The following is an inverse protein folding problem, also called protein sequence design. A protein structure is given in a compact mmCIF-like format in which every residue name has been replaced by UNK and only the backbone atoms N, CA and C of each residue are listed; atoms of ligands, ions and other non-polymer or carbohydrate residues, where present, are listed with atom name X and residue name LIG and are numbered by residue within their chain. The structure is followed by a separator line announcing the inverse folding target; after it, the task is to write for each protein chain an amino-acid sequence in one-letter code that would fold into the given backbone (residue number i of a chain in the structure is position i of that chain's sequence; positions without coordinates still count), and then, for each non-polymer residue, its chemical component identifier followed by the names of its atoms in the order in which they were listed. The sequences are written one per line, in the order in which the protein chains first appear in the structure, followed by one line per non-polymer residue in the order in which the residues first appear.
data_IF_914429578126
#
_entry.id   IF_914429578126
#
_cell.length_a   1.000
_cell.length_b   1.000
_cell.length_c   1.000
_cell.angle_alpha   90.00
_cell.angle_beta   90.00
_cell.angle_gamma   90.00
#
_symmetry.space_group_name_H-M   'P 1'
#
loop_
_entity.id
_entity.type
_entity.pdbx_description
1 polymer ?
#
# COMPACT_ATOMS: atom_id res chain seq x y z
N UNK A 1 -1.52 9.76 -3.27
CA UNK A 1 -0.26 9.08 -3.57
C UNK A 1 -1.10 8.16 -4.00
N UNK A 2 -2.08 6.83 -3.56
CA UNK A 2 -2.64 5.86 -3.94
C UNK A 2 -3.50 5.72 -5.59
N UNK A 3 -4.17 7.10 -5.17
CA UNK A 3 -5.58 7.14 -6.41
C UNK A 3 -4.04 7.76 -7.49
N UNK A 4 -3.19 8.57 -7.64
CA UNK A 4 -2.35 9.09 -8.91
C UNK A 4 -1.51 7.71 -8.93
N UNK A 5 -0.74 7.12 -8.24
CA UNK A 5 0.13 5.73 -8.48
C UNK A 5 -0.88 4.86 -9.46
N UNK A 6 -1.89 4.62 -9.00
CA UNK A 6 -3.04 3.28 -10.06
C UNK A 6 -3.38 4.68 -11.14
N UNK A 7 -3.49 5.45 -11.48
CA UNK A 7 -4.09 6.34 -12.41
C UNK A 7 -2.53 6.53 -13.29
N UNK A 8 -1.95 6.61 -12.60
CA UNK A 8 -0.59 6.95 -13.62
C UNK A 8 0.13 5.51 -14.26
N UNK A 9 -0.51 4.66 -13.47
CA UNK A 9 -0.11 2.90 -14.03
C UNK A 9 -1.09 2.96 -15.97
N UNK A 10 -2.27 3.93 -15.69
CA UNK A 10 -2.73 3.78 -17.03
C UNK A 10 -1.85 4.37 -18.27
N UNK A 11 -0.74 5.04 -17.99
CA UNK A 11 -0.15 5.64 -18.97
C UNK A 11 0.86 4.60 -19.62
N UNK A 12 -0.12 4.06 -20.80
CA UNK A 12 0.78 3.52 -21.36
C UNK A 12 2.05 4.49 -22.60
N UNK A 13 3.17 4.00 -23.16
CA UNK A 13 3.96 4.04 -24.12
C UNK A 13 4.25 3.23 -24.93
N UNK A 14 5.17 3.23 -25.93
CA UNK A 14 5.22 2.54 -26.92
C UNK A 14 6.05 1.30 -26.48
N UNK A 15 5.57 0.10 -27.20
CA UNK A 15 5.81 -1.66 -27.09
C UNK A 15 7.12 -1.51 -27.12
N UNK A 16 8.26 -2.07 -26.67
CA UNK A 16 9.71 -2.12 -27.13
C UNK A 16 9.57 -3.16 -28.25
N UNK A 17 10.21 -2.26 -29.40
CA UNK A 17 10.74 -2.53 -30.70
C UNK A 17 12.20 -3.20 -30.89
N UNK A 18 12.15 -4.28 -31.48
CA UNK A 18 13.23 -4.65 -32.21
C UNK A 18 14.25 -4.52 -33.40
N UNK A 19 14.80 -2.87 -33.06
CA UNK A 19 15.48 -2.08 -34.24
C UNK A 19 17.15 -2.47 -34.26
N UNK A 20 17.04 -4.15 -35.33
CA UNK A 20 18.41 -4.65 -35.54
C UNK A 20 17.91 -5.87 -34.80
N UNK A 21 19.71 -6.07 -34.03
CA UNK A 21 19.44 -6.68 -33.00
C UNK A 21 19.64 -6.06 -31.49
N UNK A 22 18.96 -4.58 -31.19
CA UNK A 22 18.45 -3.79 -30.05
C UNK A 22 17.59 -4.17 -29.57
N UNK A 23 17.30 -4.05 -28.71
CA UNK A 23 15.54 -3.90 -28.32
C UNK A 23 15.87 -2.41 -27.56
N UNK A 24 15.08 -1.75 -28.82
CA UNK A 24 14.67 -0.24 -28.03
C UNK A 24 13.23 -0.27 -27.08
N UNK A 25 13.59 0.19 -25.47
CA UNK A 25 12.64 0.80 -25.41
C UNK A 25 11.95 1.89 -25.00
N UNK A 26 10.70 1.92 -24.36
CA UNK A 26 10.48 3.49 -24.05
C UNK A 26 10.47 3.88 -22.68
N UNK A 27 12.10 4.77 -22.53
CA UNK A 27 12.43 5.29 -21.08
C UNK A 27 11.60 6.08 -20.66
N UNK A 28 10.59 6.14 -20.99
CA UNK A 28 9.65 7.79 -20.46
C UNK A 28 8.89 6.95 -19.79
N UNK A 29 7.93 6.12 -20.48
CA UNK A 29 7.24 5.43 -20.01
C UNK A 29 7.51 4.67 -19.19
N UNK A 30 8.77 3.89 -19.07
CA UNK A 30 9.36 3.04 -18.06
C UNK A 30 9.40 4.12 -16.71
N UNK A 31 10.02 5.05 -16.95
CA UNK A 31 10.16 5.59 -16.07
C UNK A 31 9.01 6.46 -15.04
N UNK A 32 7.40 6.62 -15.71
CA UNK A 32 6.29 7.00 -15.27
C UNK A 32 5.96 5.72 -14.06
N UNK A 33 6.12 4.96 -14.96
CA UNK A 33 5.95 3.17 -14.14
C UNK A 33 6.44 2.85 -12.89
N UNK A 34 7.71 3.19 -12.79
CA UNK A 34 8.28 3.28 -11.87
C UNK A 34 7.87 4.44 -10.83
N UNK A 35 7.99 5.44 -11.49
CA UNK A 35 7.03 6.35 -10.47
C UNK A 35 5.96 6.19 -9.58
N UNK A 36 4.75 5.92 -10.76
CA UNK A 36 3.39 5.36 -10.11
C UNK A 36 3.68 3.98 -9.01
N UNK A 37 4.94 3.10 -9.02
CA UNK A 37 4.67 1.89 -7.89
C UNK A 37 5.09 3.01 -7.00
N UNK A 38 6.31 3.45 -7.47
CA UNK A 38 6.82 4.47 -6.01
C UNK A 38 5.57 5.16 -5.09
N UNK A 39 4.76 5.68 -5.97
CA UNK A 39 3.64 6.46 -5.04
C UNK A 39 2.69 5.43 -4.36
N UNK A 40 2.15 4.38 -5.29
CA UNK A 40 1.70 3.04 -4.44
C UNK A 40 2.55 2.28 -3.04
N UNK A 41 3.84 2.32 -3.30
CA UNK A 41 4.58 1.80 -2.20
C UNK A 41 4.65 2.30 -1.42
N UNK A 42 4.85 3.83 -1.15
CA UNK A 42 4.36 5.07 0.21
C UNK A 42 3.29 4.83 0.62
N UNK A 43 2.36 5.13 -0.25
CA UNK A 43 0.52 5.34 -0.06
C UNK A 43 -0.02 3.38 0.61
N UNK A 44 0.79 2.43 0.41
CA UNK A 44 0.03 1.59 0.89
C UNK A 44 0.71 1.62 2.25
N UNK A 45 2.27 1.91 2.56
CA UNK A 45 2.54 1.97 4.12
C UNK A 45 2.05 3.11 4.97
N UNK A 46 1.63 3.69 4.31
CA UNK A 46 0.31 4.96 5.01
C UNK A 46 -1.04 4.24 5.62
N UNK A 47 -1.46 3.99 4.22
CA UNK A 47 -2.93 3.10 4.60
C UNK A 47 -3.07 1.74 5.44
N UNK A 48 -2.21 0.87 5.08
CA UNK A 48 -2.43 -0.46 5.79
C UNK A 48 -2.45 -0.59 7.40
N UNK A 49 -1.21 -0.07 7.60
CA UNK A 49 -1.63 -0.80 8.69
C UNK A 49 -2.02 0.22 9.56
N UNK A 50 -2.23 1.82 9.15
CA UNK A 50 -3.39 2.97 9.88
C UNK A 50 -5.17 2.19 9.72
N UNK A 51 -5.72 1.62 8.87
CA UNK A 51 -6.70 1.53 8.64
C UNK A 51 -7.25 0.12 9.33
N UNK A 52 -6.31 -0.93 9.65
CA UNK A 52 -6.73 -1.54 10.66
C UNK A 52 -6.87 -1.36 11.84
N UNK A 53 -5.78 -0.03 12.76
CA UNK A 53 -5.56 -0.09 13.52
C UNK A 53 -7.11 1.22 14.13
N UNK A 54 -7.31 2.14 13.05
CA UNK A 54 -8.92 2.58 13.39
C UNK A 54 -9.84 1.51 13.38
N UNK A 55 -10.18 0.06 12.37
CA UNK A 55 -11.30 -0.71 13.03
C UNK A 55 -10.81 -0.72 14.01
N UNK A 56 -9.96 -1.41 14.76
CA UNK A 56 -9.24 -1.68 16.10
C UNK A 56 -10.27 -1.00 17.28
N UNK A 57 -10.09 0.21 16.88
CA UNK A 57 -10.42 1.28 17.85
C UNK A 57 -11.70 1.40 18.19
N UNK A 58 -12.83 1.33 17.11
CA UNK A 58 -14.37 1.33 17.38
C UNK A 58 -14.29 0.64 18.20
N UNK A 59 -13.70 -0.64 18.81
CA UNK A 59 -14.12 -1.60 20.14
C UNK A 59 -13.55 -1.33 20.96
N UNK A 60 -13.90 -1.22 21.98
CA UNK A 60 -12.89 -1.46 23.75
C UNK A 60 -12.89 -2.75 23.44
N UNK A 61 -11.27 -2.71 24.50
CA UNK A 61 -10.52 -3.80 24.91
C UNK A 61 -11.29 -5.51 24.60
N UNK A 62 -12.45 -5.23 25.91
CA UNK A 62 -13.48 -6.40 26.18
C UNK A 62 -14.60 -6.63 25.35
N UNK A 63 -14.84 -5.89 24.09
CA UNK A 63 -15.98 -5.94 22.82
C UNK A 63 -16.09 -6.72 22.58
N UNK A 64 -17.08 -7.90 22.74
CA UNK A 64 -17.15 -9.21 22.14
C UNK A 64 -17.55 -9.14 20.75
N UNK A 65 -18.00 -7.80 20.32
CA UNK A 65 -18.05 -7.19 18.64
C UNK A 65 -16.81 -6.64 17.81
N UNK A 66 -15.94 -7.28 18.50
CA UNK A 66 -14.58 -6.80 18.06
C UNK A 66 -14.30 -7.49 16.95
N UNK A 67 -14.14 -9.18 17.26
CA UNK A 67 -13.92 -10.22 16.41
C UNK A 67 -14.78 -10.09 15.23
N UNK A 68 -15.80 -9.98 15.57
CA UNK A 68 -16.97 -9.76 14.34
C UNK A 68 -16.79 -9.06 13.26
N UNK A 69 -16.56 -7.75 14.22
CA UNK A 69 -16.21 -6.88 13.18
C UNK A 69 -15.10 -6.64 12.62
N UNK A 70 -13.69 -7.47 12.59
CA UNK A 70 -12.69 -7.53 11.91
C UNK A 70 -13.23 -8.74 11.13
N UNK A 71 -13.76 -9.67 11.42
CA UNK A 71 -14.21 -10.67 10.42
C UNK A 71 -14.98 -9.95 9.33
N UNK A 72 -15.88 -9.18 9.45
CA UNK A 72 -16.80 -8.27 8.08
C UNK A 72 -15.78 -7.47 7.53
N UNK A 73 -14.72 -6.89 8.20
CA UNK A 73 -13.26 -5.89 7.64
C UNK A 73 -12.63 -7.05 6.52
N UNK A 74 -12.17 -8.23 6.94
CA UNK A 74 -11.34 -9.07 6.11
C UNK A 74 -12.15 -9.54 4.78
N UNK A 75 -13.76 -9.66 4.89
CA UNK A 75 -14.44 -10.44 4.13
C UNK A 75 -14.46 -9.27 3.25
N UNK A 76 -14.58 -7.87 3.51
CA UNK A 76 -14.48 -6.57 2.46
C UNK A 76 -13.43 -6.73 1.76
N UNK A 77 -12.18 -7.26 2.35
CA UNK A 77 -10.81 -6.89 1.44
C UNK A 77 -11.02 -7.82 0.43
N UNK A 78 -11.70 -9.33 1.20
CA UNK A 78 -11.27 -10.67 0.13
C UNK A 78 -12.34 -10.07 -1.00
N UNK A 79 -13.16 -9.94 -1.20
CA UNK A 79 -14.52 -9.38 -0.94
C UNK A 79 -13.99 -8.78 -2.99
N UNK A 80 -13.31 -7.19 -2.73
CA UNK A 80 -12.32 -6.33 -3.22
C UNK A 80 -11.70 -6.84 -3.90
N UNK A 81 -10.45 -7.94 -3.54
CA UNK A 81 -9.42 -8.35 -3.94
C UNK A 81 -10.26 -9.32 -5.12
N UNK A 82 -11.01 -9.99 -4.83
CA UNK A 82 -11.94 -10.88 -5.77
C UNK A 82 -12.19 -9.87 -7.17
N UNK A 83 -13.05 -8.74 -6.80
CA UNK A 83 -13.85 -8.25 -7.82
C UNK A 83 -12.69 -7.16 -8.56
N UNK A 84 -11.58 -6.48 -7.97
CA UNK A 84 -10.71 -6.29 -8.53
C UNK A 84 -9.88 -7.36 -9.54
N UNK A 85 -9.59 -8.42 -9.70
CA UNK A 85 -9.14 -9.33 -9.93
C UNK A 85 -10.05 -9.92 -11.35
N UNK A 86 -11.62 -9.96 -11.18
CA UNK A 86 -12.37 -10.00 -12.22
C UNK A 86 -12.35 -8.61 -13.31
N UNK A 87 -12.42 -7.59 -12.59
CA UNK A 87 -12.69 -6.52 -13.21
C UNK A 87 -11.74 -6.28 -14.27
N UNK A 88 -10.41 -5.97 -13.32
CA UNK A 88 -9.24 -5.54 -13.71
C UNK A 88 -8.13 -5.83 -14.86
N UNK A 89 -8.60 -7.78 -14.60
CA UNK A 89 -7.85 -8.63 -15.17
C UNK A 89 -8.80 -8.36 -16.72
N UNK A 90 -10.18 -8.89 -16.80
CA UNK A 90 -10.64 -8.68 -17.70
C UNK A 90 -10.65 -7.58 -18.97
N UNK A 91 -10.88 -6.51 -18.23
CA UNK A 91 -10.57 -5.11 -19.03
C UNK A 91 -9.24 -5.15 -19.39
N UNK A 92 -8.11 -5.41 -18.97
CA UNK A 92 -6.43 -5.49 -18.83
C UNK A 92 -6.87 -6.77 -20.71
N UNK A 93 -7.28 -7.60 -20.80
CA UNK A 93 -7.13 -8.66 -21.80
C UNK A 93 -7.67 -8.45 -22.75
N UNK A 94 -9.16 -7.93 -22.72
CA UNK A 94 -10.41 -7.40 -23.56
C UNK A 94 -9.52 -6.00 -24.12
N UNK A 95 -9.65 -4.76 -23.29
CA UNK A 95 -9.58 -3.46 -24.29
C UNK A 95 -8.18 -3.25 -24.03
N UNK A 96 -7.32 -3.53 -23.23
CA UNK A 96 -5.87 -3.21 -23.34
C UNK A 96 -5.39 -3.39 -21.78
N UNK A 97 -4.13 -3.01 -21.16
CA UNK A 97 -3.51 -3.12 -19.55
C UNK A 97 -4.51 -1.96 -19.13
N UNK A 98 -3.93 -0.61 -19.79
CA UNK A 98 -4.10 0.93 -19.14
C UNK A 98 -5.52 0.86 -18.91
N UNK A 99 -6.68 0.34 -19.67
CA UNK A 99 -7.77 0.46 -19.07
C UNK A 99 -7.91 -0.75 -17.84
N UNK A 100 -7.75 -1.58 -17.82
CA UNK A 100 -7.19 -2.68 -16.18
C UNK A 100 -6.61 -1.66 -15.15
N UNK A 101 -5.62 -0.63 -15.58
CA UNK A 101 -4.51 0.03 -14.34
C UNK A 101 -5.92 1.75 -14.22
N UNK A 102 -6.56 1.72 -15.19
CA UNK A 102 -7.33 3.29 -15.51
C UNK A 102 -8.24 2.87 -14.25
N UNK A 103 -9.42 1.89 -14.60
CA UNK A 103 -10.48 1.03 -13.58
C UNK A 103 -9.79 0.80 -12.42
N UNK A 104 -8.77 0.49 -11.60
CA UNK A 104 -7.84 0.73 -10.45
C UNK A 104 -8.00 1.88 -9.65
N UNK A 105 -7.52 2.47 -10.60
CA UNK A 105 -8.03 4.12 -10.44
C UNK A 105 -8.81 4.68 -10.18
N UNK A 106 -9.65 4.55 -10.91
CA UNK A 106 -10.67 4.87 -10.10
C UNK A 106 -11.59 4.16 -8.93
N UNK A 107 -11.40 3.04 -8.62
CA UNK A 107 -12.12 2.09 -7.22
C UNK A 107 -10.77 2.33 -6.65
N UNK A 108 -9.60 3.11 -6.45
CA UNK A 108 -8.82 3.66 -5.12
C UNK A 108 -9.70 5.07 -5.31
N UNK A 109 -10.08 5.93 -5.89
CA UNK A 109 -10.68 6.96 -6.24
C UNK A 109 -12.05 7.25 -5.73
N UNK A 110 -12.73 6.14 -5.37
CA UNK A 110 -14.15 5.45 -5.18
C UNK A 110 -13.72 5.26 -3.60
N UNK A 111 -12.59 4.62 -3.16
CA UNK A 111 -12.29 4.00 -2.04
C UNK A 111 -11.89 5.50 -1.23
N UNK A 112 -11.11 6.31 -1.89
CA UNK A 112 -11.54 7.36 -0.85
C UNK A 112 -12.25 8.13 -0.81
N UNK A 113 -13.41 9.03 -1.89
CA UNK A 113 -14.25 9.49 -1.71
C UNK A 113 -15.31 8.89 -0.30
N UNK A 114 -15.47 7.15 -0.90
CA UNK A 114 -16.41 6.43 0.76
C UNK A 114 -15.52 7.13 2.14
N UNK A 115 -14.21 6.68 1.85
CA UNK A 115 -13.90 6.95 3.25
C UNK A 115 -13.62 8.48 3.91
N UNK A 116 -13.67 9.30 3.00
CA UNK A 116 -13.79 10.88 3.09
C UNK A 116 -15.30 10.82 3.40
N UNK A 117 -16.25 10.64 2.90
CA UNK A 117 -17.83 10.64 3.22
C UNK A 117 -18.34 10.23 4.64
N UNK A 118 -17.12 8.53 4.59
CA UNK A 118 -17.86 8.14 5.98
C UNK A 118 -16.67 8.47 7.05
N UNK A 119 -16.12 8.72 6.90
CA UNK A 119 -15.24 9.23 8.58
C UNK A 119 -16.16 9.68 9.53
N UNK A 120 -17.21 10.40 9.31
CA UNK A 120 -18.24 10.74 10.49
C UNK A 120 -18.40 9.57 11.08
N UNK A 121 -18.43 8.29 10.26
CA UNK A 121 -18.91 6.97 11.22
C UNK A 121 -18.10 6.48 11.91
N UNK A 122 -16.38 7.09 11.73
CA UNK A 122 -15.38 6.66 13.00
C UNK A 122 -14.85 7.16 14.00
N UNK A 123 -15.76 7.84 14.58
CA UNK A 123 -15.91 8.57 15.82
C UNK A 123 -14.80 8.99 16.19
N UNK A 124 -14.27 10.14 15.38
CA UNK A 124 -12.72 10.74 15.37
C UNK A 124 -11.67 10.26 15.87
N UNK A 125 -12.10 8.47 15.06
CA UNK A 125 -10.52 8.10 15.31
C UNK A 125 -9.65 7.87 14.53
N UNK A 126 -10.42 8.26 12.87
CA UNK A 126 -9.84 8.47 12.23
C UNK A 126 -8.53 10.25 11.92
N UNK A 127 -9.07 11.00 13.18
CA UNK A 127 -7.98 11.82 13.35
C UNK A 127 -6.57 11.75 13.87
N UNK A 128 -5.73 12.41 14.39
CA UNK A 128 -4.27 12.12 14.53
C UNK A 128 -5.42 12.85 16.03
N UNK A 129 -4.58 12.08 17.50
CA UNK A 129 -5.09 11.70 18.64
C UNK A 129 -4.94 13.49 19.27
N UNK A 130 -3.93 14.07 19.32
CA UNK A 130 -3.83 15.16 19.18
C UNK A 130 -3.26 16.37 18.31
N UNK A 131 -3.73 16.75 17.53
CA UNK A 131 -4.14 17.40 16.87
C UNK A 131 -2.67 18.62 16.79
N UNK A 132 -2.88 19.17 17.95
CA UNK A 132 -1.63 20.51 18.14
C UNK A 132 -0.13 20.03 17.93
N UNK A 133 -0.08 18.91 18.55
CA UNK A 133 0.99 17.87 18.30
C UNK A 133 1.87 18.03 16.88
N UNK A 134 0.97 18.25 15.58
CA UNK A 134 1.18 18.17 14.32
C UNK A 134 2.15 20.00 13.90
N UNK A 135 1.49 20.95 15.10
CA UNK A 135 2.56 22.26 14.68
C UNK A 135 3.33 22.34 15.23
N UNK A 136 3.88 21.54 16.11
CA UNK A 136 5.04 21.52 16.77
C UNK A 136 6.29 21.39 16.23
N UNK A 137 7.50 22.49 16.55
CA UNK A 137 8.56 22.18 15.68
C UNK A 137 9.21 20.35 15.66
N UNK A 138 9.37 20.06 14.09
CA UNK A 138 10.30 18.90 14.08
C UNK A 138 11.68 19.21 13.66
N UNK A 139 11.89 20.15 13.28
CA UNK A 139 13.22 20.68 12.75
C UNK A 139 13.09 22.11 12.70
N UNK A 140 14.52 22.80 12.38
CA UNK A 140 14.67 24.14 12.43
C UNK A 140 14.02 24.93 11.39
N UNK A 141 12.92 25.80 11.52
CA UNK A 141 11.74 25.97 10.67
C UNK A 141 10.88 25.04 9.81
N UNK A 142 10.40 24.10 10.99
CA UNK A 142 9.89 23.26 10.05
C UNK A 142 9.02 22.85 10.77
N UNK A 143 7.52 22.62 10.37
CA UNK A 143 6.41 21.80 11.93
C UNK A 143 6.34 20.24 11.26
N UNK A 144 5.92 19.47 12.56
CA UNK A 144 5.77 18.27 12.02
C UNK A 144 5.50 17.53 11.14
N UNK A 145 4.00 18.44 10.45
CA UNK A 145 2.61 18.05 9.33
C UNK A 145 3.85 18.40 7.99
N UNK A 146 4.44 19.43 8.20
CA UNK A 146 5.31 19.55 7.14
C UNK A 146 6.70 18.15 7.11
N UNK A 147 7.22 18.25 7.82
CA UNK A 147 8.12 16.92 7.88
C UNK A 147 7.17 15.35 7.52
N UNK A 148 6.59 15.24 7.59
CA UNK A 148 5.94 14.20 7.71
C UNK A 148 5.22 14.23 6.04
N UNK A 149 4.86 15.11 5.29
CA UNK A 149 4.59 15.61 4.08
C UNK A 149 6.21 15.24 3.02
N UNK A 150 7.37 15.94 3.48
CA UNK A 150 8.60 15.85 2.95
C UNK A 150 9.19 14.46 3.11
N UNK A 151 8.85 14.22 4.43
CA UNK A 151 9.22 12.70 4.37
C UNK A 151 9.05 12.01 3.29
N UNK A 152 7.31 11.61 3.50
CA UNK A 152 6.69 11.34 2.71
C UNK A 152 7.21 11.21 0.69
N UNK A 153 7.28 12.66 0.50
CA UNK A 153 7.84 12.53 -0.60
C UNK A 153 9.33 12.43 -1.11
N UNK A 154 10.51 12.59 -0.16
CA UNK A 154 11.65 11.53 -0.04
C UNK A 154 11.35 10.52 -0.32
N UNK A 155 10.38 9.75 0.06
CA UNK A 155 10.51 8.58 0.38
C UNK A 155 9.86 7.86 -0.48
N UNK A 156 8.88 8.66 -1.39
CA UNK A 156 8.52 8.48 -2.62
C UNK A 156 9.83 8.68 -4.18
N UNK A 157 10.78 9.47 -3.70
CA UNK A 157 11.70 9.76 -4.48
C UNK A 157 12.60 8.83 -4.27
N UNK A 158 13.67 7.93 -3.03
CA UNK A 158 13.73 7.15 -2.55
C UNK A 158 13.14 5.40 -2.98
N UNK A 159 12.12 5.15 -3.24
CA UNK A 159 11.18 4.08 -3.45
C UNK A 159 11.59 4.54 -5.10
N UNK A 160 11.59 5.33 -5.69
CA UNK A 160 11.52 5.37 -7.46
C UNK A 160 12.72 5.22 -7.82
N UNK A 161 13.87 5.51 -7.02
CA UNK A 161 15.31 5.08 -7.31
C UNK A 161 15.43 3.69 -7.17
N UNK A 162 15.06 2.79 -5.92
CA UNK A 162 15.44 2.17 -5.62
C UNK A 162 14.84 1.06 -6.32
N UNK A 163 13.56 0.91 -6.93
CA UNK A 163 12.57 0.23 -7.94
C UNK A 163 13.53 -0.27 -9.32
N UNK A 164 14.63 0.77 -9.66
CA UNK A 164 15.23 0.76 -11.03
C UNK A 164 16.35 0.03 -10.64
N UNK A 165 16.78 -0.57 -9.40
CA UNK A 165 17.93 -1.74 -8.85
C UNK A 165 17.19 -2.79 -9.06
N UNK A 166 16.69 -3.28 -9.84
CA UNK A 166 16.08 -4.82 -10.06
C UNK A 166 16.98 -5.51 -8.98
N UNK A 167 18.22 -6.11 -9.33
CA UNK A 167 19.23 -6.96 -8.21
C UNK A 167 19.20 -6.55 -6.83
N UNK A 168 18.91 -5.41 -6.89
CA UNK A 168 19.21 -4.96 -5.27
C UNK A 168 18.13 -5.14 -4.36
N UNK A 169 16.89 -4.80 -5.30
CA UNK A 169 15.91 -5.11 -4.90
C UNK A 169 15.08 -6.39 -4.75
N UNK A 170 15.48 -7.76 -5.80
CA UNK A 170 15.82 -8.47 -5.12
C UNK A 170 16.45 -9.58 -4.36
N UNK A 171 17.64 -9.09 -3.85
CA UNK A 171 18.69 -9.10 -2.67
C UNK A 171 17.42 -8.88 -1.43
N UNK A 172 17.34 -7.84 -1.70
CA UNK A 172 16.87 -6.95 -0.55
C UNK A 172 15.44 -7.99 -0.13
N UNK A 173 14.22 -8.38 -0.76
CA UNK A 173 13.45 -8.71 -0.49
C UNK A 173 13.83 -10.09 -0.04
N UNK A 174 14.65 -11.17 -0.98
CA UNK A 174 15.15 -12.28 -0.06
C UNK A 174 15.38 -12.15 0.98
N UNK A 175 16.40 -11.19 1.37
CA UNK A 175 17.03 -11.67 2.84
C UNK A 175 16.01 -11.09 3.73
N UNK A 176 14.89 -9.79 3.47
CA UNK A 176 14.29 -9.34 4.49
C UNK A 176 13.25 -10.89 4.50
N UNK A 177 12.99 -12.02 3.80
CA UNK A 177 11.87 -12.71 3.67
C UNK A 177 12.37 -13.82 4.79
N UNK A 178 13.87 -13.97 4.47
CA UNK A 178 14.50 -15.14 5.47
C UNK A 178 14.59 -14.70 6.56
N UNK A 179 14.94 -13.20 7.23
CA UNK A 179 15.25 -12.75 8.12
C UNK A 179 13.71 -12.95 8.70
N UNK A 180 12.29 -12.21 8.09
CA UNK A 180 11.12 -12.87 8.65
C UNK A 180 11.03 -14.10 9.11
N UNK A 181 10.96 -15.24 7.94
CA UNK A 181 10.69 -16.94 8.55
C UNK A 181 12.00 -16.93 9.28
N UNK A 182 12.78 -16.68 9.67
CA UNK A 182 13.44 -17.05 10.91
C UNK A 182 13.31 -16.51 12.46
N UNK A 183 12.78 -15.08 12.17
CA UNK A 183 12.13 -14.49 12.92
C UNK A 183 11.02 -14.98 13.70
N UNK A 184 10.27 -15.11 13.05
CA UNK A 184 8.67 -16.71 13.30
C UNK A 184 9.36 -17.74 13.81
N UNK A 185 9.96 -18.59 12.98
CA UNK A 185 10.54 -19.61 13.35
C UNK A 185 10.78 -19.63 14.93
N UNK A 186 11.88 -18.54 15.31
CA UNK A 186 12.59 -18.59 16.55
C UNK A 186 11.15 -18.30 17.75
N UNK A 187 10.45 -17.70 17.26
CA UNK A 187 9.19 -16.69 17.83
C UNK A 187 8.43 -18.11 18.28
N UNK A 188 8.13 -18.83 17.32
CA UNK A 188 7.21 -20.33 17.33
C UNK A 188 8.00 -21.10 18.58
N UNK A 189 9.08 -21.08 18.42
CA UNK A 189 10.42 -22.09 18.75
C UNK A 189 10.46 -22.23 20.14
N UNK A 190 10.60 -20.66 20.77
CA UNK A 190 11.75 -20.03 22.26
C UNK A 190 10.33 -19.00 22.82
N UNK A 191 9.24 -18.64 21.93
CA UNK A 191 8.31 -17.67 22.91
C UNK A 191 7.18 -18.07 22.88
N UNK A 192 6.87 -19.00 22.14
CA UNK A 192 4.89 -19.78 22.32
C UNK A 192 5.31 -20.82 22.97
N UNK A 193 4.08 -20.74 23.94
CA UNK A 193 3.62 -21.72 24.91
C UNK A 193 3.21 -22.77 23.73
N UNK A 194 2.70 -24.04 24.47
CA UNK A 194 2.86 -25.46 23.62
C UNK A 194 1.08 -25.67 22.92
N UNK A 195 0.09 -24.80 23.56
CA UNK A 195 -0.73 -24.62 23.05
C UNK A 195 -1.27 -23.24 21.80
N UNK A 196 -0.08 -22.40 21.95
CA UNK A 196 0.23 -21.18 21.17
C UNK A 196 0.79 -22.02 19.71
N UNK A 197 1.81 -22.42 20.15
CA UNK A 197 1.98 -23.05 19.28
C UNK A 197 1.28 -23.66 17.98
N UNK A 198 0.24 -24.57 18.50
CA UNK A 198 -0.51 -25.78 17.90
C UNK A 198 -1.56 -25.09 17.23
N UNK A 199 -1.72 -23.35 17.65
CA UNK A 199 -2.55 -22.41 16.40
C UNK A 199 -2.14 -22.06 15.55
N UNK A 200 -0.74 -21.93 15.47
CA UNK A 200 -0.20 -21.09 14.69
C UNK A 200 0.73 -22.21 13.35
N UNK A 201 0.82 -22.95 13.55
CA UNK A 201 0.84 -24.63 12.48
C UNK A 201 -0.07 -24.95 11.81
#
# INVERSE_FOLDING_TARGET
LLVLGHLGMAVEGEQARLVGDTVVRDDRALQVFYFSLALIVVGVGFLKPNISTIVGRLYGIDDPRRDAGFTIFYMGINLGALTATLVCGYLGVTYGWGYGFGVAGIGMLFGLVTFLHGQKHLRGHAEPPVPERLREPALPGLNKEWAIYLGAGAGVVAAWQMLQFHGAVGVLLNVLAIVVLLGLAWFIAFCCNPVERSRML
#
